data_IF_964709495373
#
_entry.id   IF_964709495373
#
_cell.length_a   1.000
_cell.length_b   1.000
_cell.length_c   1.000
_cell.angle_alpha   90.00
_cell.angle_beta   90.00
_cell.angle_gamma   90.00
#
_symmetry.space_group_name_H-M   'P 1'
#
loop_
_entity.id
_entity.type
_entity.pdbx_description
1 polymer ?
#
# COMPACT_ATOMS: atom_id res chain seq x y z
N UNK A 1 -20.69 0.39 0.67
CA UNK A 1 -21.45 1.07 -0.22
C UNK A 1 -22.91 -0.22 -0.38
N UNK A 2 -23.77 0.03 0.09
CA UNK A 2 -25.27 -0.77 0.22
C UNK A 2 -26.23 -0.26 -1.09
N UNK A 3 -26.74 -0.60 -2.12
CA UNK A 3 -27.94 -0.18 -2.86
C UNK A 3 -29.09 -0.89 -2.28
N UNK A 4 -30.24 -0.33 -1.69
CA UNK A 4 -31.43 -1.16 -1.15
C UNK A 4 -32.74 -0.91 -2.31
N UNK A 5 -33.53 -1.99 -2.60
CA UNK A 5 -34.51 -1.59 -3.03
C UNK A 5 -35.63 -1.94 -2.61
N UNK A 6 -36.98 -1.10 -1.78
CA UNK A 6 -37.94 -1.07 -1.62
C UNK A 6 -39.37 -1.32 -2.23
N UNK A 7 -39.58 -2.53 -2.57
CA UNK A 7 -40.66 -2.64 -3.44
C UNK A 7 -42.11 -2.68 -2.78
N UNK A 8 -43.06 -3.03 -3.56
CA UNK A 8 -45.00 -3.30 -3.30
C UNK A 8 -44.49 -3.85 -2.29
N UNK A 9 -44.01 -5.34 -1.99
CA UNK A 9 -44.25 -6.37 -1.03
C UNK A 9 -43.34 -5.74 0.60
N UNK A 10 -42.73 -4.58 0.27
CA UNK A 10 -41.87 -4.20 1.68
C UNK A 10 -43.30 -3.46 2.96
N UNK A 11 -42.86 -3.93 3.66
CA UNK A 11 -44.30 -3.72 5.29
C UNK A 11 -43.99 -2.09 4.80
N UNK A 12 -45.39 -1.53 5.17
CA UNK A 12 -45.46 0.54 5.41
C UNK A 12 -44.71 0.70 6.34
N UNK A 13 -44.44 0.14 7.36
CA UNK A 13 -43.55 0.55 8.44
C UNK A 13 -41.70 1.04 7.86
N UNK A 14 -41.27 0.60 7.18
CA UNK A 14 -40.45 0.66 6.59
C UNK A 14 -40.36 1.54 5.76
N UNK A 15 -41.47 2.10 4.84
CA UNK A 15 -41.62 2.49 4.06
C UNK A 15 -41.50 4.31 4.78
N UNK A 16 -41.56 4.54 6.19
CA UNK A 16 -41.86 5.89 6.74
C UNK A 16 -40.21 6.79 6.08
N UNK A 17 -40.64 8.14 5.99
CA UNK A 17 -39.67 9.05 5.88
C UNK A 17 -38.76 8.96 6.87
N UNK A 18 -38.98 9.15 7.97
CA UNK A 18 -38.06 9.36 9.14
C UNK A 18 -37.16 7.64 8.96
N UNK A 19 -37.45 6.57 9.08
CA UNK A 19 -36.62 5.28 9.01
C UNK A 19 -35.49 5.50 7.46
N UNK A 20 -36.37 5.86 6.01
CA UNK A 20 -35.75 5.68 5.22
C UNK A 20 -34.82 6.73 5.28
N UNK A 21 -34.56 8.13 5.96
CA UNK A 21 -33.51 8.81 6.22
C UNK A 21 -32.70 8.13 6.83
N UNK A 22 -33.10 7.95 8.26
CA UNK A 22 -32.17 7.11 9.26
C UNK A 22 -31.43 5.92 8.28
N UNK A 23 -32.07 4.81 7.98
CA UNK A 23 -31.38 3.75 7.18
C UNK A 23 -30.60 3.63 6.16
N UNK A 24 -30.51 5.11 5.29
CA UNK A 24 -29.66 5.18 4.12
C UNK A 24 -28.71 6.06 4.41
N UNK A 25 -28.38 6.08 5.53
CA UNK A 25 -26.74 6.49 6.19
C UNK A 25 -25.77 5.84 5.25
N UNK A 26 -24.98 6.59 5.00
CA UNK A 26 -23.93 5.71 4.04
C UNK A 26 -24.77 4.49 3.05
N UNK A 27 -25.74 4.47 2.22
CA UNK A 27 -26.51 4.01 1.67
C UNK A 27 -27.82 4.35 0.93
N UNK A 28 -28.09 3.45 -0.24
CA UNK A 28 -28.95 3.92 -1.17
C UNK A 28 -29.66 3.38 -0.89
N UNK A 29 -30.85 3.80 -0.89
CA UNK A 29 -32.50 3.22 -0.70
C UNK A 29 -33.51 3.94 -2.30
N UNK A 30 -34.17 3.11 -2.80
CA UNK A 30 -34.81 3.09 -3.82
C UNK A 30 -36.16 2.79 -3.63
N UNK A 31 -37.36 3.56 -3.27
CA UNK A 31 -38.70 3.45 -3.01
C UNK A 31 -39.34 3.06 -4.37
N UNK A 32 -39.75 1.83 -4.91
CA UNK A 32 -40.29 1.80 -5.99
C UNK A 32 -41.92 1.90 -5.25
N UNK A 33 -42.87 3.14 -6.62
CA UNK A 33 -44.50 2.99 -6.33
C UNK A 33 -45.10 1.58 -6.49
N UNK A 34 -46.06 1.69 -5.93
CA UNK A 34 -47.30 0.63 -6.32
C UNK A 34 -47.49 0.45 -8.28
N UNK A 35 -46.95 -0.43 -8.92
CA UNK A 35 -46.89 -1.19 -9.97
C UNK A 35 -46.90 -2.43 -9.96
N UNK A 36 -48.11 -2.95 -11.46
CA UNK A 36 -48.77 -4.33 -11.41
C UNK A 36 -47.49 -5.64 -12.13
N UNK A 37 -46.09 -4.83 -11.53
CA UNK A 37 -45.01 -5.82 -12.03
C UNK A 37 -45.18 -6.77 -11.14
N UNK A 38 -45.36 -6.89 -9.96
CA UNK A 38 -45.32 -8.19 -8.50
C UNK A 38 -46.82 -9.10 -9.07
N UNK A 39 -47.50 -8.56 -9.71
CA UNK A 39 -48.92 -10.06 -10.31
C UNK A 39 -48.31 -10.38 -11.80
N UNK A 40 -48.04 -9.58 -12.72
CA UNK A 40 -47.49 -10.53 -14.24
C UNK A 40 -46.14 -11.66 -13.57
N UNK A 41 -45.42 -10.95 -12.36
CA UNK A 41 -43.86 -11.75 -12.32
C UNK A 41 -44.19 -13.21 -11.33
N UNK A 42 -45.52 -13.24 -10.68
CA UNK A 42 -46.20 -14.12 -9.44
C UNK A 42 -46.71 -15.04 -10.82
N UNK A 43 -47.72 -14.51 -11.75
CA UNK A 43 -48.30 -15.23 -12.66
C UNK A 43 -47.54 -16.21 -13.36
N UNK A 44 -46.20 -15.47 -13.87
CA UNK A 44 -45.27 -16.44 -14.41
C UNK A 44 -44.50 -17.16 -13.88
N UNK A 45 -44.35 -16.80 -12.87
CA UNK A 45 -43.73 -17.89 -12.14
C UNK A 45 -44.15 -18.97 -11.95
N UNK A 46 -45.64 -18.72 -11.56
CA UNK A 46 -46.43 -20.14 -10.99
C UNK A 46 -46.92 -20.84 -12.33
N UNK A 47 -46.51 -20.33 -13.79
CA UNK A 47 -47.02 -21.10 -14.63
C UNK A 47 -45.02 -21.96 -14.90
N UNK A 48 -44.11 -21.76 -14.82
CA UNK A 48 -42.49 -21.83 -14.28
C UNK A 48 -42.92 -22.62 -14.16
N UNK A 49 -42.93 -23.21 -12.39
CA UNK A 49 -43.28 -24.08 -11.30
C UNK A 49 -43.88 -24.90 -11.72
N UNK A 50 -45.26 -25.07 -12.23
CA UNK A 50 -46.28 -25.76 -12.70
C UNK A 50 -44.98 -26.88 -13.77
N UNK A 51 -44.97 -26.27 -14.75
CA UNK A 51 -43.85 -26.90 -16.01
C UNK A 51 -42.73 -27.85 -15.39
N UNK A 52 -41.69 -27.11 -14.49
CA UNK A 52 -41.15 -27.92 -14.04
C UNK A 52 -41.35 -28.78 -13.07
N UNK A 53 -42.36 -29.18 -12.80
CA UNK A 53 -43.03 -30.30 -11.70
C UNK A 53 -43.57 -31.52 -12.32
N UNK A 54 -44.11 -31.29 -13.84
CA UNK A 54 -44.56 -32.46 -14.84
C UNK A 54 -43.21 -32.51 -15.79
N UNK A 55 -43.77 -34.14 -16.24
CA UNK A 55 -43.23 -34.33 -17.63
C UNK A 55 -43.61 -34.36 -18.49
N UNK A 56 -43.81 -33.29 -19.18
CA UNK A 56 -44.39 -32.69 -20.38
C UNK A 56 -44.37 -33.34 -21.11
N UNK A 57 -43.17 -34.52 -21.63
CA UNK A 57 -43.20 -35.23 -22.40
C UNK A 57 -43.97 -36.57 -22.24
N UNK A 58 -44.42 -37.24 -21.29
CA UNK A 58 -45.38 -38.29 -20.88
C UNK A 58 -46.85 -38.02 -21.35
N UNK A 59 -47.55 -36.52 -21.83
CA UNK A 59 -48.90 -35.86 -21.34
C UNK A 59 -49.48 -36.02 -23.23
N UNK A 60 -50.75 -36.14 -22.86
CA UNK A 60 -51.39 -36.16 -23.91
C UNK A 60 -50.78 -34.72 -24.87
N UNK A 61 -51.09 -34.97 -26.82
CA UNK A 61 -50.95 -33.50 -27.15
C UNK A 61 -51.92 -32.17 -26.91
N UNK A 62 -52.76 -32.31 -26.89
CA UNK A 62 -53.82 -31.35 -26.06
C UNK A 62 -52.88 -30.66 -25.00
N UNK A 63 -52.95 -31.55 -24.01
CA UNK A 63 -52.31 -30.97 -22.75
C UNK A 63 -50.83 -30.44 -23.17
N UNK A 64 -49.78 -31.08 -24.27
CA UNK A 64 -48.45 -30.39 -24.38
C UNK A 64 -48.78 -28.65 -24.96
N UNK A 65 -49.86 -29.05 -25.69
CA UNK A 65 -50.09 -27.54 -26.50
C UNK A 65 -50.62 -26.64 -25.88
N UNK A 66 -51.31 -27.14 -24.94
CA UNK A 66 -51.91 -25.98 -23.73
C UNK A 66 -50.55 -25.27 -22.66
N UNK A 67 -49.66 -26.19 -22.17
CA UNK A 67 -48.34 -25.82 -22.03
C UNK A 67 -47.65 -24.90 -22.27
N UNK A 68 -47.34 -25.19 -23.90
CA UNK A 68 -46.82 -24.73 -24.56
C UNK A 68 -47.22 -23.08 -25.12
N UNK A 69 -48.55 -23.03 -25.16
CA UNK A 69 -48.96 -21.47 -25.00
C UNK A 69 -49.22 -21.03 -23.45
N UNK A 70 -49.15 -21.90 -22.67
CA UNK A 70 -48.69 -20.89 -21.34
C UNK A 70 -47.53 -20.48 -20.62
N UNK A 71 -46.54 -21.13 -21.51
CA UNK A 71 -44.81 -20.99 -21.22
C UNK A 71 -44.81 -19.62 -22.28
N UNK A 72 -45.35 -19.48 -23.38
CA UNK A 72 -45.46 -18.50 -24.29
C UNK A 72 -46.22 -17.14 -23.38
N UNK A 73 -47.08 -17.72 -22.79
CA UNK A 73 -47.72 -16.26 -21.80
C UNK A 73 -47.07 -16.08 -20.94
N UNK A 74 -46.30 -16.83 -20.16
CA UNK A 74 -45.29 -16.53 -18.81
C UNK A 74 -44.19 -15.78 -19.59
N UNK A 75 -43.81 -15.65 -20.90
CA UNK A 75 -42.79 -15.15 -21.24
C UNK A 75 -43.22 -13.73 -21.82
N UNK A 76 -44.38 -13.69 -21.86
CA UNK A 76 -44.94 -12.15 -22.49
C UNK A 76 -45.48 -11.44 -20.96
N UNK A 77 -45.70 -12.05 -20.04
CA UNK A 77 -45.51 -11.05 -18.51
C UNK A 77 -44.10 -11.57 -17.74
N UNK A 78 -42.86 -12.02 -18.24
CA UNK A 78 -41.67 -11.57 -18.05
C UNK A 78 -41.27 -10.48 -18.62
N UNK A 79 -41.44 -9.96 -20.09
CA UNK A 79 -41.73 -8.56 -20.91
C UNK A 79 -42.34 -7.65 -20.43
N UNK A 80 -43.77 -8.15 -19.74
CA UNK A 80 -44.69 -6.87 -19.53
C UNK A 80 -43.65 -6.36 -17.95
N UNK A 81 -43.44 -7.36 -17.31
CA UNK A 81 -43.23 -7.37 -15.90
C UNK A 81 -41.79 -6.28 -15.85
N UNK A 82 -40.52 -6.70 -16.91
CA UNK A 82 -39.92 -6.31 -16.90
C UNK A 82 -39.64 -4.44 -17.59
N UNK A 83 -40.80 -4.15 -18.63
CA UNK A 83 -40.74 -2.77 -18.73
C UNK A 83 -41.64 -2.16 -17.55
N UNK A 84 -42.46 -2.30 -16.84
CA UNK A 84 -43.21 -2.05 -15.83
C UNK A 84 -42.35 -1.67 -14.57
N UNK A 85 -41.48 -2.52 -14.67
CA UNK A 85 -40.09 -2.28 -13.47
C UNK A 85 -39.22 -1.14 -13.99
N UNK A 86 -38.97 -1.04 -15.02
CA UNK A 86 -38.38 -0.57 -15.82
C UNK A 86 -39.26 1.15 -15.54
N UNK A 87 -40.31 1.23 -15.49
CA UNK A 87 -41.06 2.58 -15.50
C UNK A 87 -41.44 3.15 -13.96
N UNK A 88 -41.33 1.68 -12.94
CA UNK A 88 -41.43 1.73 -11.56
C UNK A 88 -40.21 2.37 -10.99
N UNK A 89 -39.29 2.07 -11.29
CA UNK A 89 -37.38 2.76 -11.26
C UNK A 89 -37.51 4.21 -11.38
N UNK A 90 -38.30 4.58 -12.62
CA UNK A 90 -38.14 5.24 -13.37
C UNK A 90 -38.64 6.78 -12.62
N UNK A 91 -40.19 6.59 -11.44
CA UNK A 91 -40.93 7.26 -10.73
C UNK A 91 -40.64 6.42 -9.59
N UNK A 92 -39.31 6.25 -9.35
CA UNK A 92 -39.36 5.51 -7.73
C UNK A 92 -38.54 6.95 -6.70
N UNK A 93 -38.44 7.01 -5.65
CA UNK A 93 -38.30 8.13 -4.23
C UNK A 93 -36.79 7.27 -4.05
N UNK A 94 -35.48 8.57 -4.30
CA UNK A 94 -34.51 7.86 -4.24
C UNK A 94 -34.13 8.82 -2.75
N UNK A 95 -33.53 7.62 -1.48
CA UNK A 95 -32.69 8.06 -0.42
C UNK A 95 -31.49 8.00 -0.79
N UNK A 96 -30.36 8.92 -0.60
CA UNK A 96 -29.23 8.97 -0.41
C UNK A 96 -28.73 9.49 1.29
N UNK A 97 -27.74 8.78 1.61
CA UNK A 97 -26.77 9.38 3.00
C UNK A 97 -27.61 9.90 3.51
N UNK A 98 -29.22 10.11 4.01
CA UNK A 98 -29.88 10.20 4.94
C UNK A 98 -30.65 11.92 4.13
N UNK A 99 -30.30 12.03 2.91
CA UNK A 99 -31.41 13.02 2.79
C UNK A 99 -32.22 12.08 1.32
N UNK A 100 -33.54 12.79 1.05
CA UNK A 100 -33.87 12.44 -0.17
C UNK A 100 -33.44 13.25 -1.76
N UNK A 101 -33.35 12.62 -2.49
CA UNK A 101 -32.68 13.02 -3.85
C UNK A 101 -33.74 13.08 -4.78
N UNK A 102 -33.58 14.10 -5.57
CA UNK A 102 -34.73 14.63 -6.52
C UNK A 102 -34.08 14.28 -7.79
N UNK A 103 -34.10 13.24 -8.71
CA UNK A 103 -33.12 12.87 -9.47
C UNK A 103 -34.49 13.43 -10.99
N UNK A 104 -34.14 14.48 -11.50
CA UNK A 104 -34.75 14.99 -12.61
C UNK A 104 -33.74 14.38 -14.14
N UNK A 105 -35.61 13.12 -14.72
CA UNK A 105 -34.73 12.55 -16.06
C UNK A 105 -34.11 11.45 -16.15
N UNK A 106 -33.49 10.98 -16.96
CA UNK A 106 -32.95 9.23 -17.67
C UNK A 106 -33.77 8.52 -17.51
N UNK A 107 -33.05 7.12 -18.46
CA UNK A 107 -33.76 5.96 -17.76
C UNK A 107 -33.31 5.43 -16.20
N UNK A 108 -33.78 4.54 -16.31
CA UNK A 108 -33.95 3.51 -14.71
C UNK A 108 -32.72 3.42 -14.88
N UNK A 109 -31.77 3.02 -15.53
CA UNK A 109 -30.28 2.63 -15.18
C UNK A 109 -29.90 3.90 -14.92
N UNK A 110 -29.92 5.11 -15.63
CA UNK A 110 -29.30 6.39 -15.30
C UNK A 110 -29.35 7.09 -13.89
N UNK A 111 -30.87 6.39 -13.73
CA UNK A 111 -31.01 7.35 -12.28
C UNK A 111 -30.37 6.63 -10.90
N UNK A 112 -30.06 5.40 -11.31
CA UNK A 112 -29.57 4.62 -10.57
C UNK A 112 -27.92 5.09 -10.52
N UNK A 113 -27.60 5.20 -11.15
CA UNK A 113 -26.29 5.54 -11.91
C UNK A 113 -26.06 7.15 -10.73
N UNK A 114 -26.87 7.76 -10.98
CA UNK A 114 -27.06 9.60 -10.31
C UNK A 114 -26.92 9.02 -9.34
N UNK A 115 -27.90 7.91 -8.67
CA UNK A 115 -27.76 8.23 -6.89
C UNK A 115 -26.81 7.47 -6.30
N UNK A 116 -25.83 6.36 -6.87
CA UNK A 116 -24.39 6.28 -6.69
C UNK A 116 -23.74 7.01 -6.58
N UNK A 117 -23.65 7.83 -7.55
CA UNK A 117 -22.66 9.16 -7.82
C UNK A 117 -22.60 10.07 -6.92
N UNK A 118 -24.05 10.19 -6.72
CA UNK A 118 -24.12 11.48 -5.42
C UNK A 118 -23.67 10.35 -3.94
N UNK A 119 -23.61 9.27 -3.44
CA UNK A 119 -23.23 8.60 -2.83
C UNK A 119 -21.81 8.41 -2.38
N UNK A 120 -21.11 8.56 -3.51
CA UNK A 120 -20.22 8.20 -3.66
C UNK A 120 -19.13 9.77 -3.22
N UNK A 121 -20.04 10.67 -3.80
CA UNK A 121 -19.36 11.81 -3.47
C UNK A 121 -19.22 12.38 -1.80
N UNK A 122 -20.73 11.88 -1.57
CA UNK A 122 -20.86 12.57 -0.11
C UNK A 122 -19.94 11.56 0.77
N UNK A 123 -19.86 10.11 0.66
CA UNK A 123 -19.02 8.91 1.69
C UNK A 123 -17.86 9.26 1.37
N UNK A 124 -17.07 9.62 0.39
CA UNK A 124 -15.82 9.59 -0.33
C UNK A 124 -15.55 10.95 -0.45
N UNK A 125 -15.82 12.01 0.15
CA UNK A 125 -15.27 13.72 -0.35
C UNK A 125 -13.87 13.88 -0.23
N UNK A 126 -12.78 12.69 -0.08
CA UNK A 126 -11.76 13.58 -0.10
C UNK A 126 -10.75 12.45 -1.29
N UNK A 127 -11.80 11.53 -2.30
CA UNK A 127 -11.80 10.84 -3.34
C UNK A 127 -10.86 11.43 -4.34
N UNK A 128 -11.18 12.28 -4.57
CA UNK A 128 -10.86 13.68 -5.55
C UNK A 128 -9.46 14.10 -5.22
N UNK A 129 -8.95 14.05 -4.41
CA UNK A 129 -7.61 14.05 -4.05
C UNK A 129 -6.59 13.31 -4.28
N UNK A 130 -6.70 12.74 -5.03
CA UNK A 130 -6.01 11.72 -6.17
C UNK A 130 -6.44 12.30 -7.73
N UNK A 131 -5.66 13.12 -8.34
CA UNK A 131 -5.70 13.85 -9.74
C UNK A 131 -5.34 13.02 -10.80
N UNK A 132 -4.85 11.74 -11.03
CA UNK A 132 -4.18 10.78 -11.36
C UNK A 132 -3.90 9.43 -11.04
N UNK A 133 -4.74 8.70 -11.52
CA UNK A 133 -4.66 6.83 -11.28
C UNK A 133 -3.30 6.63 -11.57
N UNK A 134 -2.70 5.49 -10.73
CA UNK A 134 -2.01 4.70 -11.02
C UNK A 134 -2.47 3.87 -11.48
N UNK A 135 -1.39 2.82 -12.55
CA UNK A 135 -2.20 1.71 -12.83
C UNK A 135 -0.97 0.79 -13.28
N UNK A 136 0.00 0.57 -12.95
CA UNK A 136 0.90 -0.27 -12.91
C UNK A 136 1.84 -0.17 -12.16
N UNK A 137 2.61 -0.80 -11.32
CA UNK A 137 4.13 -1.02 -10.36
C UNK A 137 4.85 -0.11 -11.13
N UNK A 138 5.12 -0.44 -12.52
CA UNK A 138 5.81 0.34 -13.51
C UNK A 138 5.84 2.37 -13.73
N UNK A 139 4.96 2.31 -12.95
CA UNK A 139 4.72 3.54 -12.73
C UNK A 139 5.16 4.25 -11.44
N UNK A 140 4.92 3.45 -10.54
CA UNK A 140 5.39 3.63 -9.22
C UNK A 140 6.90 3.42 -9.43
N UNK A 141 8.09 2.57 -9.81
CA UNK A 141 9.38 3.06 -10.39
C UNK A 141 9.73 3.81 -10.96
N UNK A 142 8.51 4.40 -11.97
CA UNK A 142 9.20 5.63 -12.84
C UNK A 142 9.07 6.98 -12.15
N UNK A 143 8.13 6.95 -11.07
CA UNK A 143 7.80 8.07 -10.06
C UNK A 143 9.43 8.68 -9.04
N UNK A 144 9.42 6.47 -8.55
CA UNK A 144 10.93 6.64 -7.74
C UNK A 144 12.26 6.96 -8.34
N UNK A 145 12.34 6.37 -9.42
CA UNK A 145 13.36 6.63 -10.47
C UNK A 145 13.65 8.23 -10.95
N UNK A 146 12.82 9.09 -10.74
CA UNK A 146 12.66 10.48 -11.16
C UNK A 146 12.56 10.76 -12.78
N UNK A 147 12.46 9.83 -13.29
CA UNK A 147 12.02 9.73 -14.77
C UNK A 147 10.86 10.63 -15.30
N UNK A 148 10.04 10.71 -14.54
CA UNK A 148 9.11 11.91 -14.49
C UNK A 148 9.44 13.14 -14.03
N UNK A 149 10.28 13.93 -15.19
CA UNK A 149 10.06 15.11 -14.96
C UNK A 149 9.10 16.15 -13.88
N UNK A 150 9.05 15.77 -12.89
CA UNK A 150 8.16 16.91 -12.58
C UNK A 150 8.21 18.62 -12.18
N UNK A 151 7.46 19.12 -12.68
CA UNK A 151 7.84 20.78 -12.59
C UNK A 151 7.51 20.81 -10.58
N UNK A 152 8.62 21.48 -9.76
CA UNK A 152 8.04 21.58 -8.59
C UNK A 152 7.21 22.47 -8.12
N UNK A 153 6.18 21.68 -7.42
CA UNK A 153 4.85 22.46 -7.27
C UNK A 153 3.32 22.10 -8.37
N UNK A 154 4.06 21.30 -9.80
CA UNK A 154 2.92 20.85 -10.63
C UNK A 154 2.97 19.50 -10.33
N UNK A 155 3.26 18.88 -9.32
CA UNK A 155 3.26 17.15 -9.58
C UNK A 155 1.70 16.90 -9.12
N UNK A 156 1.54 15.47 -9.86
CA UNK A 156 0.07 14.94 -9.48
C UNK A 156 -0.12 14.60 -8.41
N UNK A 157 -1.24 14.55 -7.88
CA UNK A 157 -1.46 14.41 -6.46
C UNK A 157 -1.01 15.10 -5.54
N UNK A 158 -0.10 15.94 -5.53
CA UNK A 158 0.21 16.67 -4.20
C UNK A 158 -0.35 17.30 -3.10
N UNK A 159 -1.71 17.19 -3.43
CA UNK A 159 -2.78 17.27 -2.33
C UNK A 159 -3.04 15.91 -1.51
N UNK A 160 -3.19 14.44 -2.13
CA UNK A 160 -3.14 14.25 -1.54
C UNK A 160 -1.87 13.68 -0.66
N UNK A 161 -0.72 14.27 -1.11
CA UNK A 161 1.14 13.56 -0.60
C UNK A 161 0.87 14.86 0.63
N UNK A 162 -0.10 15.56 0.77
CA UNK A 162 -0.03 16.92 1.56
C UNK A 162 -0.77 16.18 2.66
N UNK A 163 -1.83 15.32 2.44
CA UNK A 163 -2.71 14.27 3.56
C UNK A 163 -2.07 13.58 4.23
N UNK A 164 -1.19 13.01 3.39
CA UNK A 164 -0.24 11.80 3.64
C UNK A 164 0.91 12.21 5.00
N UNK A 165 1.57 13.54 4.53
CA UNK A 165 2.57 13.84 5.31
C UNK A 165 2.33 14.68 6.48
N UNK A 166 0.68 14.88 6.28
CA UNK A 166 -0.03 15.73 7.96
C UNK A 166 -0.15 14.44 8.71
N UNK A 167 -0.29 13.67 8.49
CA UNK A 167 -0.92 12.34 9.12
C UNK A 167 0.38 11.16 9.79
N UNK A 168 1.30 11.98 9.05
CA UNK A 168 2.53 11.34 9.56
C UNK A 168 3.49 12.14 10.43
N UNK A 169 3.11 13.57 10.29
CA UNK A 169 3.17 14.62 10.99
C UNK A 169 3.28 14.24 12.77
N UNK A 170 1.70 14.04 12.53
CA UNK A 170 1.14 14.01 13.53
C UNK A 170 1.20 12.89 14.45
N UNK A 171 1.69 11.73 13.77
CA UNK A 171 1.80 10.52 14.36
C UNK A 171 3.67 10.33 14.92
N UNK A 172 4.43 10.84 14.09
CA UNK A 172 5.57 11.69 14.96
C UNK A 172 5.68 12.70 16.29
N UNK A 173 4.87 13.24 15.82
CA UNK A 173 4.69 13.76 17.29
C UNK A 173 4.00 13.38 18.56
N UNK A 174 2.96 12.10 18.06
CA UNK A 174 2.48 11.26 19.12
C UNK A 174 3.63 9.89 19.43
N UNK A 175 5.23 9.83 18.82
CA UNK A 175 6.17 8.97 19.17
C UNK A 175 5.03 7.76 18.67
N UNK A 176 3.97 7.25 17.75
CA UNK A 176 3.53 6.05 17.51
C UNK A 176 4.34 5.84 16.35
N UNK A 177 4.77 4.47 15.97
CA UNK A 177 5.13 3.49 15.18
C UNK A 177 3.88 3.19 14.60
N UNK A 178 4.42 3.75 12.96
CA UNK A 178 3.34 3.91 11.66
C UNK A 178 3.84 2.65 10.51
N UNK A 179 3.10 2.06 10.27
CA UNK A 179 3.50 0.74 9.43
C UNK A 179 2.72 1.55 7.76
N UNK A 180 3.32 0.52 6.68
CA UNK A 180 2.14 0.88 5.34
C UNK A 180 0.67 0.54 5.67
N UNK A 181 0.73 -0.71 6.34
CA UNK A 181 -0.30 -1.09 6.36
C UNK A 181 -1.43 0.13 7.19
N UNK A 182 -1.22 1.04 8.07
CA UNK A 182 -1.67 1.67 9.23
C UNK A 182 -2.40 3.14 8.10
N UNK A 183 -1.31 3.20 7.60
CA UNK A 183 -1.36 4.52 6.12
C UNK A 183 -2.74 3.84 4.92
N UNK A 184 -2.18 2.52 4.65
CA UNK A 184 -3.44 2.02 3.40
C UNK A 184 -4.68 1.98 4.18
N UNK A 185 -4.68 1.57 5.37
CA UNK A 185 -5.93 0.88 6.14
C UNK A 185 -7.07 2.38 6.40
N UNK A 186 -6.16 3.25 6.91
CA UNK A 186 -6.63 4.62 6.77
C UNK A 186 -7.31 5.10 5.55
N UNK A 187 -6.46 5.72 4.46
CA UNK A 187 -6.77 6.21 3.26
C UNK A 187 -7.60 5.57 2.36
N UNK A 188 -7.38 4.07 2.76
CA UNK A 188 -8.62 3.17 1.77
C UNK A 188 -10.09 3.48 2.67
N UNK A 189 -10.14 3.90 3.78
CA UNK A 189 -11.03 4.04 4.16
C UNK A 189 -12.29 5.44 4.14
N UNK A 190 -13.05 5.68 4.69
CA UNK A 190 -14.18 6.87 4.95
C UNK A 190 -13.44 7.80 5.11
N UNK A 191 -12.59 9.55 4.40
CA UNK A 191 -13.45 9.82 3.63
C UNK A 191 -12.68 9.87 2.06
N UNK A 192 -11.74 8.81 1.96
CA UNK A 192 -10.93 9.05 0.90
C UNK A 192 -10.86 7.99 -0.04
N UNK A 193 -11.26 6.78 0.66
CA UNK A 193 -11.41 5.79 -0.41
C UNK A 193 -10.31 5.14 -1.64
N UNK A 194 -8.97 5.22 -1.12
CA UNK A 194 -8.00 5.34 -2.31
C UNK A 194 -7.84 4.25 -2.77
N UNK A 195 -7.37 3.44 -3.90
CA UNK A 195 -6.55 2.40 -4.36
C UNK A 195 -5.51 2.28 -3.52
N UNK A 196 -4.75 1.16 -3.24
CA UNK A 196 -3.45 0.63 -2.69
C UNK A 196 -2.27 0.98 -3.33
N UNK A 197 -2.54 0.93 -4.76
CA UNK A 197 -1.51 1.62 -5.95
C UNK A 197 -1.53 2.90 -5.78
N UNK A 198 -2.84 3.37 -5.78
CA UNK A 198 -2.40 5.39 -5.47
C UNK A 198 -1.55 5.83 -4.23
N UNK A 199 -2.25 4.77 -3.48
CA UNK A 199 -1.49 4.98 -1.89
C UNK A 199 -0.19 4.98 -1.78
N UNK A 200 0.80 3.88 -2.89
CA UNK A 200 1.93 3.70 -2.45
C UNK A 200 2.47 4.45 -3.54
N UNK A 201 2.20 4.79 -5.14
CA UNK A 201 2.13 6.32 -5.83
C UNK A 201 2.36 7.61 -5.04
N UNK A 202 1.46 7.70 -3.78
CA UNK A 202 1.66 8.92 -3.15
C UNK A 202 3.05 9.34 -2.15
N UNK A 203 2.83 7.94 -1.85
CA UNK A 203 4.14 7.48 -0.98
C UNK A 203 5.47 7.87 -1.50
N UNK A 204 5.31 6.79 -2.63
CA UNK A 204 6.50 7.07 -3.47
C UNK A 204 7.18 8.44 -3.71
N UNK A 205 6.14 9.63 -4.02
CA UNK A 205 6.51 10.92 -4.16
C UNK A 205 7.02 11.23 -2.53
N UNK A 206 6.32 11.01 -1.86
CA UNK A 206 7.28 11.41 -0.61
C UNK A 206 8.45 10.91 -0.42
N UNK A 207 8.63 10.37 -0.79
CA UNK A 207 10.09 9.71 -0.91
C UNK A 207 11.04 10.48 -1.78
N UNK A 208 10.73 10.71 -2.72
CA UNK A 208 11.90 11.43 -3.78
C UNK A 208 11.88 13.06 -3.24
N UNK A 209 10.74 13.53 -2.43
CA UNK A 209 10.61 14.63 -1.75
C UNK A 209 11.10 14.56 -0.75
N UNK A 210 11.78 13.73 -0.68
CA UNK A 210 12.94 13.36 1.07
C UNK A 210 12.19 13.67 1.85
N UNK A 211 10.85 13.82 2.41
CA UNK A 211 10.13 13.69 3.38
C UNK A 211 9.34 12.95 4.73
N UNK A 212 10.17 11.33 4.14
CA UNK A 212 9.68 10.34 4.72
C UNK A 212 10.59 9.44 4.50
N UNK A 213 11.15 9.05 5.93
CA UNK A 213 12.14 7.62 5.61
C UNK A 213 11.52 6.39 5.97
N UNK A 214 11.54 5.29 4.86
CA UNK A 214 11.05 4.22 5.03
C UNK A 214 12.07 3.14 5.75
N UNK A 215 11.70 2.10 6.64
CA UNK A 215 12.47 0.72 7.35
C UNK A 215 11.75 -0.17 6.97
N UNK A 216 12.20 -1.15 6.24
CA UNK A 216 11.85 -2.56 6.74
C UNK A 216 12.19 -3.56 7.53
N UNK A 217 11.62 -4.34 8.32
CA UNK A 217 12.04 -5.00 9.19
C UNK A 217 13.14 -4.47 10.04
N UNK A 218 13.21 -3.41 10.35
CA UNK A 218 14.02 -2.35 11.14
C UNK A 218 15.37 -1.48 10.51
N UNK A 219 15.88 -1.97 9.32
CA UNK A 219 16.84 -1.26 8.24
C UNK A 219 16.06 -0.09 7.36
N UNK A 220 16.24 0.85 7.29
CA UNK A 220 16.38 1.69 6.34
C UNK A 220 16.52 1.57 4.96
N UNK A 221 15.81 1.72 4.35
CA UNK A 221 15.61 1.33 2.93
C UNK A 221 15.66 2.87 1.71
N UNK A 222 16.91 2.39 0.64
CA UNK A 222 16.82 3.25 -0.26
C UNK A 222 15.90 3.63 -1.05
N UNK A 223 15.83 4.91 -1.85
CA UNK A 223 14.73 5.00 -2.80
C UNK A 223 14.91 4.27 -4.02
N UNK A 224 16.66 4.08 -4.03
CA UNK A 224 16.88 3.27 -5.02
C UNK A 224 16.79 1.50 -5.28
N UNK A 225 15.78 1.20 -4.05
CA UNK A 225 15.87 -0.08 -3.99
C UNK A 225 14.83 -1.17 -4.93
N UNK A 226 15.29 -1.56 -5.72
CA UNK A 226 13.85 -2.32 -6.59
C UNK A 226 13.46 -3.19 -6.04
N UNK A 227 13.11 -3.78 -4.70
CA UNK A 227 11.94 -4.15 -3.88
C UNK A 227 11.26 -3.31 -3.25
N UNK A 228 11.46 -1.69 -3.38
CA UNK A 228 10.69 -1.02 -2.86
C UNK A 228 8.92 -0.67 -3.11
N UNK A 229 8.71 -0.65 -4.44
CA UNK A 229 6.93 -0.58 -4.88
C UNK A 229 6.57 -1.89 -4.39
N UNK A 230 7.18 -3.18 -3.81
CA UNK A 230 6.41 -4.37 -3.42
C UNK A 230 6.21 -3.74 -1.87
N UNK A 231 7.31 -3.30 -1.25
CA UNK A 231 7.39 -3.13 -0.06
C UNK A 231 5.81 -1.86 0.47
N UNK A 232 5.68 -0.83 -0.30
CA UNK A 232 4.76 -0.24 -0.39
C UNK A 232 3.37 -0.65 -0.86
N UNK A 233 3.39 -1.78 -1.56
CA UNK A 233 2.04 -2.04 -1.95
C UNK A 233 2.03 -3.61 -1.51
N UNK A 234 2.59 -4.69 -1.35
CA UNK A 234 1.76 -6.19 -1.39
C UNK A 234 1.72 -6.52 0.18
N UNK A 235 0.64 -6.93 0.46
CA UNK A 235 -0.20 -7.07 1.98
C UNK A 235 0.97 -7.93 2.67
N UNK A 236 2.10 -8.75 2.15
CA UNK A 236 2.48 -9.64 3.01
C UNK A 236 3.81 -8.56 3.04
N UNK A 237 4.61 -7.50 3.03
CA UNK A 237 5.49 -6.67 3.65
C UNK A 237 4.68 -5.24 4.04
N UNK A 238 3.93 -4.98 3.88
CA UNK A 238 3.33 -3.47 4.48
C UNK A 238 3.20 -3.65 5.72
N UNK A 239 3.04 -4.87 6.50
CA UNK A 239 3.17 -4.72 8.03
C UNK A 239 3.98 -4.56 8.49
N UNK A 240 5.63 -4.98 7.55
CA UNK A 240 6.85 -5.24 8.21
C UNK A 240 7.62 -3.69 7.96
N UNK A 241 6.74 -2.82 6.49
CA UNK A 241 7.71 -1.44 6.41
C UNK A 241 6.66 -0.41 7.41
N UNK A 242 8.03 -0.01 8.05
CA UNK A 242 7.44 1.40 8.84
C UNK A 242 7.67 2.53 7.97
N UNK A 243 7.12 3.77 8.24
CA UNK A 243 6.81 4.43 7.51
C UNK A 243 7.44 5.82 8.49
N UNK A 244 8.18 6.73 8.55
CA UNK A 244 7.98 7.82 9.42
C UNK A 244 8.64 9.02 8.76
N UNK A 245 7.94 10.12 9.09
CA UNK A 245 8.78 11.84 8.68
C UNK A 245 9.84 11.44 8.71
N UNK A 246 10.86 12.08 7.71
CA UNK A 246 12.42 11.97 7.61
C UNK A 246 12.98 13.50 8.85
N UNK A 247 13.44 12.69 9.81
CA UNK A 247 14.40 13.73 10.79
C UNK A 247 15.13 14.31 10.08
N UNK A 248 15.30 15.59 9.46
CA UNK A 248 16.13 16.21 8.75
C UNK A 248 17.25 16.59 9.77
N UNK A 249 18.44 16.36 10.20
CA UNK A 249 19.16 16.78 11.01
C UNK A 249 19.19 18.37 11.15
N UNK A 250 18.99 19.31 11.80
CA UNK A 250 19.14 20.53 12.05
C UNK A 250 20.26 20.81 11.27
N UNK A 251 20.22 22.49 10.34
CA UNK A 251 21.31 22.92 9.63
C UNK A 251 22.30 23.25 10.63
N UNK A 252 22.13 23.74 11.58
CA UNK A 252 23.45 23.50 12.74
C UNK A 252 24.04 22.55 12.74
N UNK A 253 23.72 20.84 12.98
CA UNK A 253 24.35 19.54 13.49
C UNK A 253 24.89 19.93 11.72
N UNK A 254 24.28 19.61 10.65
CA UNK A 254 25.23 19.63 9.24
C UNK A 254 26.20 20.56 9.24
N UNK A 255 26.24 21.13 9.77
CA UNK A 255 27.32 22.26 10.07
C UNK A 255 28.32 22.40 10.27
N UNK A 256 28.15 21.52 11.95
CA UNK A 256 29.05 20.82 12.69
C UNK A 256 29.48 19.84 11.97
N UNK A 257 28.81 18.88 11.76
CA UNK A 257 29.36 17.90 11.09
C UNK A 257 30.49 17.81 10.04
N UNK A 258 30.04 19.05 9.08
CA UNK A 258 31.32 19.29 7.79
C UNK A 258 32.49 20.08 8.36
N UNK A 259 32.23 21.06 9.61
CA UNK A 259 33.57 21.55 9.96
C UNK A 259 34.52 20.22 11.23
N UNK A 260 33.75 19.32 11.66
CA UNK A 260 34.72 17.94 12.30
C UNK A 260 35.15 17.34 11.17
N UNK A 261 34.28 16.98 9.92
CA UNK A 261 34.88 16.47 8.75
C UNK A 261 36.51 16.90 7.74
N UNK A 262 36.00 18.07 8.02
CA UNK A 262 37.20 18.69 7.19
C UNK A 262 38.37 18.82 8.31
N UNK A 263 38.13 19.71 9.80
CA UNK A 263 39.15 19.61 10.02
C UNK A 263 40.07 17.84 10.46
N UNK A 264 39.02 16.95 10.44
CA UNK A 264 39.63 15.43 10.67
C UNK A 264 40.38 14.93 9.72
N UNK A 265 40.08 15.22 8.08
CA UNK A 265 40.66 14.51 6.66
C UNK A 265 41.18 15.58 6.29
N UNK A 266 41.54 17.11 7.11
CA UNK A 266 42.16 18.61 6.41
C UNK A 266 41.40 18.51 4.45
N UNK A 267 40.20 18.35 4.36
CA UNK A 267 39.61 18.11 2.92
C UNK A 267 38.74 19.43 2.92
N UNK A 268 39.01 20.15 1.82
CA UNK A 268 37.99 21.61 1.81
C UNK A 268 36.50 21.71 1.15
N UNK A 269 36.12 20.36 0.01
CA UNK A 269 35.38 20.20 -0.92
C UNK A 269 34.74 18.76 0.58
N UNK A 270 33.15 19.13 0.99
CA UNK A 270 32.87 17.95 2.05
C UNK A 270 31.09 18.20 1.24
N UNK A 271 30.15 17.36 0.70
CA UNK A 271 28.87 17.67 0.17
C UNK A 271 28.18 18.28 1.60
N UNK A 272 27.58 19.20 0.70
CA UNK A 272 26.08 19.55 1.42
C UNK A 272 24.84 19.12 1.66
N UNK A 273 24.59 17.96 0.97
CA UNK A 273 23.24 17.12 1.24
C UNK A 273 23.96 16.07 2.06
N UNK A 274 22.86 15.64 2.85
CA UNK A 274 22.72 14.55 3.66
C UNK A 274 23.43 13.42 3.15
N UNK A 275 22.69 12.81 2.63
CA UNK A 275 22.92 11.78 1.40
C UNK A 275 24.25 11.68 0.81
N UNK A 276 24.86 12.52 0.48
CA UNK A 276 26.01 12.76 0.10
C UNK A 276 27.02 12.40 0.78
N UNK A 277 26.74 13.46 2.46
CA UNK A 277 27.74 14.08 3.44
C UNK A 277 27.98 12.31 4.00
N UNK A 278 26.88 11.56 4.14
CA UNK A 278 26.63 9.85 4.62
C UNK A 278 27.82 9.09 3.32
N UNK A 279 27.12 9.15 2.24
CA UNK A 279 28.57 8.60 1.29
C UNK A 279 29.66 8.88 1.33
N UNK A 280 29.77 10.26 1.57
CA UNK A 280 31.48 10.70 1.98
C UNK A 280 31.93 10.58 2.98
N UNK A 281 31.67 10.37 4.01
CA UNK A 281 31.74 9.58 5.47
C UNK A 281 32.12 8.17 5.38
N UNK A 282 31.21 7.41 4.79
CA UNK A 282 31.52 6.31 4.60
C UNK A 282 32.46 5.92 4.14
N UNK A 283 33.12 6.69 2.37
CA UNK A 283 33.99 6.21 1.20
C UNK A 283 35.23 6.67 2.30
N UNK A 284 35.45 7.92 3.36
CA UNK A 284 36.54 8.13 3.60
C UNK A 284 37.05 7.43 4.64
N UNK A 285 35.64 6.73 5.94
CA UNK A 285 36.47 6.13 6.92
C UNK A 285 36.84 4.39 6.30
N UNK A 286 35.98 4.38 5.43
CA UNK A 286 36.92 2.81 4.27
C UNK A 286 38.21 2.70 3.93
N UNK A 287 38.47 4.28 3.34
CA UNK A 287 40.07 4.16 3.07
C UNK A 287 40.50 4.49 4.37
N UNK A 288 40.42 4.97 5.46
CA UNK A 288 41.05 4.78 6.43
C UNK A 288 41.02 3.49 6.97
N UNK A 289 40.04 2.73 7.25
CA UNK A 289 39.75 1.60 7.44
C UNK A 289 41.23 0.35 6.81
N UNK A 290 41.07 0.78 5.56
CA UNK A 290 42.00 -0.18 4.87
C UNK A 290 43.61 0.30 4.56
N UNK A 291 44.17 1.38 5.34
CA UNK A 291 44.94 2.16 5.15
C UNK A 291 45.63 1.68 6.33
N UNK A 292 44.84 1.44 7.34
CA UNK A 292 45.12 0.86 9.04
C UNK A 292 45.23 -0.57 8.81
N UNK A 293 44.59 -1.48 7.86
CA UNK A 293 44.64 -3.00 7.73
C UNK A 293 46.21 -3.01 7.01
N UNK A 294 46.26 -2.95 6.08
CA UNK A 294 47.49 -2.40 5.80
C UNK A 294 48.68 -2.45 5.99
N UNK A 295 48.47 -1.15 7.00
CA UNK A 295 49.63 -0.95 8.11
C UNK A 295 50.13 -2.06 8.88
N UNK A 296 48.73 -3.32 9.74
CA UNK A 296 48.51 -3.81 10.45
C UNK A 296 49.43 -4.82 10.10
N UNK A 297 48.98 -5.55 8.50
CA UNK A 297 50.00 -6.70 8.11
C UNK A 297 51.02 -6.01 7.55
N UNK A 298 52.00 -4.94 7.73
CA UNK A 298 52.76 -4.59 7.21
C UNK A 298 53.94 -4.76 8.69
N UNK A 299 53.12 -3.81 10.09
CA UNK A 299 53.52 -4.23 10.89
C UNK A 299 54.03 -5.64 11.18
N UNK A 300 53.03 -6.82 11.02
CA UNK A 300 52.80 -7.86 11.49
C UNK A 300 54.13 -8.62 10.80
N UNK A 301 54.61 -8.18 9.09
CA UNK A 301 54.99 -9.00 8.62
C UNK A 301 57.19 -8.42 9.18
N UNK A 302 56.88 -7.11 9.45
CA UNK A 302 57.86 -6.57 9.91
C UNK A 302 58.59 -7.62 11.55
N UNK A 303 57.49 -7.80 12.22
CA UNK A 303 57.38 -8.25 13.42
C UNK A 303 58.23 -9.83 13.38
N UNK A 304 57.44 -10.39 12.51
CA UNK A 304 58.33 -11.80 11.78
C UNK A 304 59.42 -11.64 11.02
N UNK A 305 59.66 -10.69 9.98
CA UNK A 305 61.19 -10.70 9.94
C UNK A 305 62.06 -10.33 10.94
N UNK A 306 62.24 -9.67 11.86
CA UNK A 306 62.54 -9.80 13.44
C UNK A 306 63.05 -10.28 14.15
N UNK A 307 61.90 -11.85 14.61
CA UNK A 307 62.03 -12.95 14.95
C UNK A 307 62.81 -13.70 14.10
N UNK A 308 62.36 -13.96 12.48
CA UNK A 308 63.57 -14.59 12.29
C UNK A 308 65.23 -14.07 12.08
N UNK A 309 65.15 -13.11 11.90
CA UNK A 309 66.89 -12.44 12.21
C UNK A 309 67.25 -12.86 13.05
N UNK A 310 66.14 -12.54 14.76
CA UNK A 310 67.53 -12.81 15.94
C UNK A 310 67.57 -14.14 16.14
N UNK A 311 66.83 -15.35 15.50
CA UNK A 311 67.28 -16.61 15.35
C UNK A 311 68.72 -16.88 14.79
N UNK A 312 68.65 -16.22 13.26
CA UNK A 312 69.89 -15.89 12.54
C UNK A 312 70.90 -15.51 13.45
N UNK A 313 70.81 -14.45 14.01
CA UNK A 313 71.70 -13.78 14.77
C UNK A 313 72.44 -14.50 16.23
N UNK A 314 71.88 -15.10 16.51
CA UNK A 314 71.40 -15.92 17.49
C UNK A 314 72.58 -17.76 17.59
N UNK A 315 72.80 -18.07 16.18
CA UNK A 315 73.49 -19.13 15.53
C UNK A 315 74.82 -19.18 15.27
N UNK A 316 75.63 -18.17 15.24
CA UNK A 316 76.60 -16.73 15.07
C UNK A 316 77.52 -16.97 16.44
N UNK A 317 76.86 -16.96 17.60
CA UNK A 317 77.41 -17.00 18.49
C UNK A 317 77.83 -18.04 19.38
N UNK A 318 77.57 -19.25 18.93
CA UNK A 318 77.86 -20.52 19.79
C UNK A 318 78.65 -21.22 19.17
N UNK A 319 80.45 -20.49 19.02
CA UNK A 319 81.46 -21.22 18.48
C UNK A 319 82.54 -20.92 19.71
N UNK A 320 82.74 -21.05 20.75
CA UNK A 320 83.90 -21.30 21.44
C UNK A 320 83.65 -21.86 23.00
N UNK A 321 83.92 -22.48 23.58
CA UNK A 321 83.88 -23.29 24.62
C UNK A 321 82.85 -23.93 24.66
N UNK A 322 83.24 -25.67 24.97
CA UNK A 322 84.28 -26.28 25.35
C UNK A 322 83.85 -27.33 26.51
N UNK A 323 84.27 -28.27 25.98
CA UNK A 323 83.71 -29.71 26.88
C UNK A 323 83.69 -29.67 28.08
N UNK A 324 82.47 -30.48 28.83
CA UNK A 324 82.43 -31.42 30.07
C UNK A 324 81.12 -31.69 30.00
N UNK A 325 80.97 -33.11 30.18
CA UNK A 325 80.41 -34.14 30.60
C UNK A 325 78.64 -33.99 31.69
N UNK A 326 77.96 -34.23 30.54
CA UNK A 326 76.90 -35.81 31.34
C UNK A 326 76.14 -35.83 32.19
N UNK A 327 74.89 -36.37 31.46
CA UNK A 327 73.80 -37.36 32.50
C UNK A 327 72.93 -36.08 32.87
N UNK A 328 71.86 -36.06 32.44
CA UNK A 328 70.70 -37.17 32.15
C UNK A 328 69.29 -37.04 32.35
N UNK A 329 68.50 -37.24 31.20
CA UNK A 329 66.96 -37.78 30.90
C UNK A 329 65.70 -36.90 31.65
N UNK A 330 65.06 -36.50 30.93
CA UNK A 330 63.88 -36.40 30.52
C UNK A 330 62.53 -35.13 30.47
N UNK A 331 62.30 -35.23 28.91
CA UNK A 331 61.31 -35.37 28.33
C UNK A 331 60.42 -35.43 29.25
N UNK A 332 59.10 -34.36 29.62
CA UNK A 332 58.70 -33.60 28.54
C UNK A 332 56.96 -33.21 29.05
N UNK A 333 56.82 -31.86 29.01
CA UNK A 333 55.51 -31.55 28.24
C UNK A 333 54.04 -31.80 28.38
N UNK A 334 53.01 -30.82 28.95
CA UNK A 334 51.85 -31.04 28.54
C UNK A 334 51.45 -29.23 29.07
N UNK A 335 50.68 -28.79 28.15
CA UNK A 335 49.49 -27.94 27.58
C UNK A 335 49.86 -26.84 28.10
N UNK A 336 49.66 -25.17 27.67
CA UNK A 336 47.81 -25.08 27.17
C UNK A 336 48.31 -23.65 27.06
N UNK A 337 47.98 -23.12 25.98
CA UNK A 337 46.14 -22.40 25.31
C UNK A 337 46.22 -21.96 24.27
#
# INVERSE_FOLDING_TARGET
MKLRFLTVATDTAEKNELDLLRESKNATIVVLPDSPYYESLESAMKIRKYVKQRNVTQLPKSMQDIIRDQQDEASRYEVSAMEELKAAISKASFYVDGEHLEIKGGDAKSRIDQALEYLVTHVYSDLDLIERNTESDTDIIAILTGEESMLPGAEPNRNAAAKVEEFLIMQDRKNLPTSMFDVQSRYQGIPYGWREIDIAAVVALLIIQQKVTIKYGGATIQPTDPKLPDMLRKRSEIGKTSISKRKTPSLVKMKQVRELLREYFDVMDVPDDEDGLVAFIVKKFEEQKEHYEALNEMTDSHAKRKTCNSLVTGQKNVGYLGDSDARGDGMSFVQTQ
#
